data_IF_797664307502
#
_entry.id   IF_797664307502
#
_cell.length_a   1.000
_cell.length_b   1.000
_cell.length_c   1.000
_cell.angle_alpha   90.00
_cell.angle_beta   90.00
_cell.angle_gamma   90.00
#
_symmetry.space_group_name_H-M   'P 1'
#
loop_
_entity.id
_entity.type
_entity.pdbx_description
1 polymer ?
#
# COMPACT_ATOMS: atom_id res chain seq x y z
N UNK A 1 -35.01 -21.67 59.84
CA UNK A 1 -34.14 -22.75 60.64
C UNK A 1 -32.95 -23.19 59.63
N UNK A 2 -31.78 -23.23 60.91
CA UNK A 2 -30.25 -22.92 60.71
C UNK A 2 -29.53 -21.73 59.81
N UNK A 3 -29.26 -20.87 60.64
CA UNK A 3 -27.83 -21.00 61.33
C UNK A 3 -26.31 -21.41 60.36
N UNK A 4 -25.39 -20.91 60.54
CA UNK A 4 -24.66 -19.64 60.92
C UNK A 4 -23.26 -19.98 60.75
N UNK A 5 -22.53 -18.59 61.13
CA UNK A 5 -21.22 -18.85 61.18
C UNK A 5 -19.85 -18.10 59.56
N UNK A 6 -20.00 -16.72 59.79
CA UNK A 6 -18.49 -16.53 59.74
C UNK A 6 -17.83 -16.67 60.10
N UNK A 7 -16.14 -17.19 59.78
CA UNK A 7 -14.94 -15.93 60.61
C UNK A 7 -14.27 -15.52 59.76
N UNK A 8 -14.10 -14.00 59.89
CA UNK A 8 -12.97 -13.39 60.00
C UNK A 8 -11.86 -13.24 60.92
N UNK A 9 -10.45 -13.37 60.62
CA UNK A 9 -9.32 -12.72 61.18
C UNK A 9 -8.41 -13.64 61.04
N UNK A 10 -6.93 -12.96 59.91
CA UNK A 10 -6.00 -12.53 60.54
C UNK A 10 -5.32 -12.09 59.81
N UNK A 11 -3.96 -11.19 59.92
CA UNK A 11 -3.35 -10.26 59.02
C UNK A 11 -1.99 -11.01 58.78
N UNK A 12 -0.91 -10.72 57.26
CA UNK A 12 0.20 -9.85 58.01
C UNK A 12 0.59 -9.11 56.77
N UNK A 13 1.38 -7.99 56.91
CA UNK A 13 1.99 -7.22 55.87
C UNK A 13 3.39 -7.14 54.90
N UNK A 14 3.53 -7.53 53.75
CA UNK A 14 4.87 -7.27 53.11
C UNK A 14 4.34 -6.09 51.92
N UNK A 15 5.58 -5.38 52.13
CA UNK A 15 6.28 -4.62 51.22
C UNK A 15 6.60 -5.36 49.98
N UNK A 16 6.53 -4.91 49.07
CA UNK A 16 7.17 -5.81 47.49
C UNK A 16 7.05 -5.04 46.04
N UNK A 17 8.04 -3.55 45.67
CA UNK A 17 7.46 -3.38 44.46
C UNK A 17 7.74 -4.60 43.67
N UNK A 18 6.70 -4.20 42.42
CA UNK A 18 6.16 -5.07 40.96
C UNK A 18 7.35 -4.50 40.43
N UNK A 19 8.60 -4.84 40.19
CA UNK A 19 9.41 -4.70 39.01
C UNK A 19 9.10 -5.61 38.06
N UNK A 20 8.49 -4.65 36.62
CA UNK A 20 7.89 -5.13 35.55
C UNK A 20 8.74 -6.07 34.64
N UNK A 21 9.00 -7.22 34.82
CA UNK A 21 9.82 -8.13 33.98
C UNK A 21 9.46 -7.33 32.49
N UNK A 22 10.96 -7.13 32.07
CA UNK A 22 10.85 -6.56 30.30
C UNK A 22 11.12 -7.96 29.54
N UNK A 23 10.05 -8.48 28.56
CA UNK A 23 10.53 -8.96 27.92
C UNK A 23 12.10 -9.08 26.59
N UNK A 24 12.68 -10.02 26.94
CA UNK A 24 14.22 -9.99 26.56
C UNK A 24 13.90 -9.80 25.12
N UNK A 25 14.20 -8.39 24.25
CA UNK A 25 14.17 -8.55 23.25
C UNK A 25 15.31 -9.84 21.94
N UNK A 26 14.93 -9.89 21.49
CA UNK A 26 15.45 -11.48 20.50
C UNK A 26 16.26 -10.42 19.71
N UNK A 27 17.61 -10.81 19.70
CA UNK A 27 18.90 -9.83 18.44
C UNK A 27 18.44 -9.44 17.39
N UNK A 28 17.92 -8.51 16.80
CA UNK A 28 18.08 -8.41 15.30
C UNK A 28 19.70 -8.91 14.29
N UNK A 29 19.40 -9.58 13.51
CA UNK A 29 20.58 -10.46 12.54
C UNK A 29 20.49 -8.54 11.59
N UNK A 30 22.33 -8.80 11.72
CA UNK A 30 22.50 -7.67 11.04
C UNK A 30 22.18 -7.98 9.30
N UNK A 31 21.76 -6.76 8.56
CA UNK A 31 21.67 -7.05 7.19
C UNK A 31 22.43 -7.57 6.52
N UNK A 32 21.96 -7.88 5.22
CA UNK A 32 22.96 -8.81 4.52
C UNK A 32 23.79 -7.57 3.72
N UNK A 33 24.65 -7.52 2.73
CA UNK A 33 25.20 -6.89 1.75
C UNK A 33 24.04 -6.95 0.51
N UNK A 34 23.07 -5.65 0.26
CA UNK A 34 22.11 -5.34 -0.39
C UNK A 34 20.78 -5.18 -0.25
N UNK A 35 20.73 -5.25 1.02
CA UNK A 35 19.14 -5.36 1.85
C UNK A 35 19.44 -3.36 2.29
N UNK A 36 18.52 -2.71 2.05
CA UNK A 36 18.66 -1.19 2.25
C UNK A 36 18.89 -1.07 3.52
N UNK A 37 19.63 -0.21 4.39
CA UNK A 37 20.23 -0.34 5.47
C UNK A 37 19.21 0.32 6.28
N UNK A 38 17.89 0.38 7.05
CA UNK A 38 17.27 0.81 7.66
C UNK A 38 17.52 1.73 8.82
N UNK A 39 19.29 2.20 8.83
CA UNK A 39 19.56 3.39 9.69
C UNK A 39 19.37 4.77 8.97
N UNK A 40 18.29 5.30 9.38
CA UNK A 40 18.41 6.36 8.56
C UNK A 40 16.29 6.94 8.40
N UNK A 41 16.45 8.19 8.58
CA UNK A 41 15.23 8.87 8.46
C UNK A 41 14.45 8.10 7.12
N UNK A 42 15.20 7.57 6.10
CA UNK A 42 15.31 7.18 4.97
C UNK A 42 14.40 5.80 4.91
N UNK A 43 15.50 4.84 5.77
CA UNK A 43 14.58 3.55 6.29
C UNK A 43 13.55 3.48 6.65
N UNK A 44 12.95 4.29 8.06
CA UNK A 44 11.67 4.29 9.00
C UNK A 44 10.95 4.71 7.57
N UNK A 45 10.61 5.56 6.68
CA UNK A 45 9.54 6.07 5.84
C UNK A 45 9.34 5.24 4.82
N UNK A 46 10.29 4.08 4.40
CA UNK A 46 10.49 3.00 3.32
C UNK A 46 9.88 1.70 4.05
N UNK A 47 10.32 1.50 5.46
CA UNK A 47 10.07 0.37 6.25
C UNK A 47 8.13 0.71 6.65
N UNK A 48 8.02 1.81 6.92
CA UNK A 48 7.02 2.21 7.21
C UNK A 48 5.74 2.33 5.88
N UNK A 49 6.13 3.11 4.71
CA UNK A 49 5.28 2.50 3.62
C UNK A 49 5.19 1.08 3.23
N UNK A 50 6.33 0.14 3.55
CA UNK A 50 6.12 -1.02 3.12
C UNK A 50 5.28 -1.96 4.24
N UNK A 51 4.60 -1.87 5.42
CA UNK A 51 4.69 -2.61 6.52
C UNK A 51 3.08 -2.28 6.92
N UNK A 52 2.00 -1.35 6.74
CA UNK A 52 0.87 -1.06 7.08
C UNK A 52 -0.14 -0.96 6.20
N UNK A 53 -1.14 -1.51 6.38
CA UNK A 53 -2.18 -1.39 5.78
C UNK A 53 -3.06 0.14 6.33
N UNK A 54 -2.58 1.37 6.22
CA UNK A 54 -2.76 2.74 6.69
C UNK A 54 -2.11 3.31 6.65
N UNK A 55 -0.82 3.22 6.39
CA UNK A 55 0.26 4.07 5.42
C UNK A 55 0.16 4.70 4.35
N UNK A 56 -0.27 3.98 3.56
CA UNK A 56 0.29 3.71 1.87
C UNK A 56 -1.15 3.97 1.36
N UNK A 57 -0.83 5.06 0.34
CA UNK A 57 -1.59 5.55 -0.70
C UNK A 57 -1.52 5.71 -1.91
N UNK A 58 -2.15 5.16 -3.01
CA UNK A 58 -2.00 5.24 -4.40
C UNK A 58 -1.65 6.00 -4.91
N UNK A 59 -1.23 7.12 -5.99
CA UNK A 59 -1.17 7.61 -6.73
C UNK A 59 -0.89 7.86 -8.37
N UNK A 60 -1.28 8.63 -8.95
CA UNK A 60 -0.52 9.26 -10.63
C UNK A 60 -0.07 9.92 -10.85
N UNK A 61 1.08 10.04 -12.06
CA UNK A 61 1.76 11.37 -12.46
C UNK A 61 0.29 12.32 -12.62
N UNK A 62 0.52 13.70 -12.89
CA UNK A 62 -0.14 14.64 -12.61
C UNK A 62 0.70 15.98 -13.88
N UNK A 63 0.38 16.41 -14.56
CA UNK A 63 1.33 17.66 -15.27
C UNK A 63 2.95 17.17 -15.39
N UNK A 64 2.70 15.81 -15.98
CA UNK A 64 4.70 15.26 -16.65
C UNK A 64 3.35 14.77 -18.25
N UNK A 65 3.89 15.32 -19.72
CA UNK A 65 3.84 14.90 -20.63
C UNK A 65 3.80 13.32 -20.66
N UNK A 66 3.30 13.27 -22.12
CA UNK A 66 2.70 11.73 -22.61
C UNK A 66 4.27 11.15 -22.63
N UNK A 67 5.58 11.71 -22.99
CA UNK A 67 7.06 11.33 -23.06
C UNK A 67 8.19 11.61 -22.13
N UNK A 68 7.49 12.26 -20.87
CA UNK A 68 8.36 12.74 -19.90
C UNK A 68 8.10 11.98 -18.93
N UNK A 69 9.26 12.24 -17.96
CA UNK A 69 9.28 11.05 -16.97
C UNK A 69 9.57 11.86 -15.88
N UNK A 70 9.23 11.71 -14.15
CA UNK A 70 9.25 12.07 -12.83
C UNK A 70 10.64 11.45 -12.48
N UNK A 71 11.86 11.86 -11.93
CA UNK A 71 13.01 11.23 -10.97
C UNK A 71 12.15 10.95 -9.67
N UNK A 72 12.23 9.30 -9.34
CA UNK A 72 12.21 9.36 -8.32
C UNK A 72 14.11 9.10 -7.58
N UNK A 73 13.95 9.84 -6.64
CA UNK A 73 15.57 10.16 -5.62
C UNK A 73 15.66 9.75 -4.33
N UNK A 74 17.04 9.16 -3.95
CA UNK A 74 17.71 8.74 -2.74
C UNK A 74 17.28 9.48 -1.69
N UNK A 75 16.74 10.90 -1.95
CA UNK A 75 16.37 11.72 -0.80
C UNK A 75 15.14 12.51 -1.22
N UNK A 76 14.64 12.80 -0.15
CA UNK A 76 13.31 14.07 -0.39
C UNK A 76 14.50 15.54 -0.65
N UNK A 77 14.74 15.75 -1.81
CA UNK A 77 15.32 16.80 -2.59
C UNK A 77 15.67 16.99 -4.16
N UNK A 78 16.11 17.77 -4.59
CA UNK A 78 16.64 18.15 -5.34
C UNK A 78 18.05 17.51 -6.14
N UNK A 79 18.58 17.89 -4.90
CA UNK A 79 20.35 17.31 -4.69
C UNK A 79 20.67 15.77 -4.42
N UNK A 80 19.89 15.00 -4.41
CA UNK A 80 19.81 13.99 -4.37
C UNK A 80 20.25 12.90 -6.08
N UNK A 81 20.88 11.83 -5.52
CA UNK A 81 21.03 11.15 -7.24
C UNK A 81 19.20 10.40 -7.39
N UNK A 82 19.37 10.28 -8.88
CA UNK A 82 17.61 9.79 -9.30
C UNK A 82 18.06 7.77 -9.21
N UNK A 83 17.43 6.93 -8.39
CA UNK A 83 17.25 6.08 -8.29
C UNK A 83 16.28 5.18 -8.71
N UNK A 84 15.19 5.48 -9.69
CA UNK A 84 14.02 5.35 -10.47
C UNK A 84 13.64 6.74 -11.44
N UNK A 85 12.90 6.40 -12.83
CA UNK A 85 12.01 7.09 -13.40
C UNK A 85 10.61 6.60 -13.44
N UNK A 86 9.48 7.67 -12.99
CA UNK A 86 7.80 7.43 -12.89
C UNK A 86 7.24 8.07 -14.35
N UNK A 87 7.03 6.91 -15.51
CA UNK A 87 6.15 7.48 -16.68
C UNK A 87 5.15 7.64 -16.30
N UNK A 88 4.42 8.69 -17.35
CA UNK A 88 2.83 8.74 -17.14
C UNK A 88 2.22 7.17 -17.95
N UNK A 89 3.09 6.18 -18.94
CA UNK A 89 2.73 5.09 -18.83
C UNK A 89 2.73 4.20 -18.29
N UNK A 90 3.41 4.33 -16.69
CA UNK A 90 3.80 3.33 -16.22
C UNK A 90 2.31 3.07 -15.44
N UNK A 91 1.48 4.34 -15.21
CA UNK A 91 0.01 4.12 -14.57
C UNK A 91 0.43 4.33 -13.00
N UNK A 92 -0.28 3.95 -12.14
CA UNK A 92 -0.43 4.41 -11.08
C UNK A 92 0.75 3.54 -10.30
N UNK A 93 1.20 4.07 -8.60
CA UNK A 93 2.33 3.33 -7.73
C UNK A 93 1.83 4.21 -6.66
N UNK A 94 2.34 2.86 -5.52
CA UNK A 94 2.32 3.11 -4.16
C UNK A 94 3.29 4.58 -3.88
N UNK A 95 2.70 5.00 -2.87
CA UNK A 95 3.03 6.04 -2.26
C UNK A 95 3.17 6.16 -0.31
N UNK A 96 3.73 6.95 0.21
CA UNK A 96 3.65 7.80 1.73
C UNK A 96 1.86 8.38 1.59
N UNK A 97 1.24 8.19 2.32
CA UNK A 97 -0.16 8.80 2.73
C UNK A 97 0.44 10.46 3.44
N UNK A 98 1.64 10.98 3.15
CA UNK A 98 1.66 12.53 3.83
C UNK A 98 3.16 12.82 2.90
N UNK A 99 3.09 13.83 2.67
CA UNK A 99 4.52 14.61 2.27
C UNK A 99 5.23 15.33 3.09
N UNK A 100 6.33 15.10 3.33
CA UNK A 100 7.48 15.46 3.85
C UNK A 100 8.05 16.68 3.09
N UNK A 101 8.29 17.74 3.16
CA UNK A 101 8.67 19.04 3.06
C UNK A 101 8.24 19.22 1.00
N UNK A 102 7.25 18.36 0.90
CA UNK A 102 7.01 18.65 -0.65
C UNK A 102 7.46 17.61 -1.28
N UNK A 103 8.05 16.46 -0.83
CA UNK A 103 7.87 14.90 -1.05
C UNK A 103 7.31 14.01 -0.32
N UNK A 104 6.94 12.83 -1.37
CA UNK A 104 6.06 11.73 -0.94
C UNK A 104 7.58 10.67 -1.12
N UNK A 105 7.72 9.45 -0.20
CA UNK A 105 8.11 8.41 -0.81
C UNK A 105 7.13 7.66 -1.05
N UNK A 106 7.54 6.92 -2.27
CA UNK A 106 7.03 6.15 -3.39
C UNK A 106 7.95 4.97 -3.63
N UNK A 107 7.12 3.80 -4.06
CA UNK A 107 7.77 2.85 -4.62
C UNK A 107 6.78 2.63 -5.77
N UNK A 108 7.94 2.32 -7.16
CA UNK A 108 7.49 2.00 -8.48
C UNK A 108 6.86 1.23 -8.55
N UNK A 109 6.54 0.64 -9.83
CA UNK A 109 5.96 -0.98 -9.86
C UNK A 109 6.81 -1.86 -10.26
N UNK A 110 7.85 -1.71 -10.51
CA UNK A 110 9.16 -1.98 -10.79
C UNK A 110 9.99 -2.88 -9.05
N UNK A 111 8.99 -1.85 -8.15
CA UNK A 111 9.50 -2.68 -7.00
C UNK A 111 10.45 -1.59 -6.21
N UNK A 112 11.22 -0.59 -6.58
CA UNK A 112 11.92 0.44 -6.26
C UNK A 112 11.46 1.44 -5.88
N UNK A 113 12.12 1.97 -4.57
CA UNK A 113 11.54 2.99 -3.76
C UNK A 113 12.53 3.84 -3.53
N UNK A 114 11.93 4.97 -3.65
CA UNK A 114 12.12 6.24 -3.36
C UNK A 114 11.38 7.64 -3.33
N UNK A 115 12.20 8.94 -3.60
CA UNK A 115 11.55 10.10 -3.35
C UNK A 115 10.90 10.93 -4.64
N UNK A 116 9.26 11.02 -4.74
CA UNK A 116 9.25 11.75 -5.57
C UNK A 116 8.45 13.26 -5.14
N UNK A 117 8.64 14.34 -6.37
CA UNK A 117 8.18 15.42 -5.56
C UNK A 117 6.76 15.25 -5.66
N UNK A 118 5.83 15.67 -4.49
CA UNK A 118 4.31 15.70 -4.56
C UNK A 118 4.03 16.74 -5.51
N UNK A 119 4.41 17.57 -6.34
CA UNK A 119 3.41 18.54 -6.79
C UNK A 119 3.17 18.26 -8.33
N UNK A 120 4.06 16.95 -8.63
CA UNK A 120 3.44 15.72 -9.75
C UNK A 120 2.95 14.77 -9.53
N UNK A 121 2.31 15.20 -8.39
CA UNK A 121 1.63 12.84 -7.81
C UNK A 121 0.29 13.85 -7.75
N UNK A 122 -0.35 13.16 -8.25
CA UNK A 122 -2.64 13.01 -8.30
C UNK A 122 -2.39 11.54 -7.23
N UNK A 123 -3.34 11.67 -5.93
CA UNK A 123 -3.42 10.75 -5.29
C UNK A 123 -4.67 10.35 -5.70
N UNK A 124 -4.65 8.63 -6.14
CA UNK A 124 -5.93 8.53 -6.23
C UNK A 124 -7.06 8.44 -4.53
N UNK A 125 -8.29 8.80 -4.98
CA UNK A 125 -9.45 8.81 -4.16
C UNK A 125 -9.90 7.71 -3.85
N UNK A 126 -9.99 6.58 -2.78
CA UNK A 126 -10.46 5.53 -2.96
C UNK A 126 -11.79 5.40 -2.14
N UNK A 127 -12.20 6.59 -1.09
CA UNK A 127 -13.14 6.62 -0.91
C UNK A 127 -14.55 6.73 -1.52
N UNK A 128 -15.34 5.58 -0.79
CA UNK A 128 -17.16 4.88 -1.15
C UNK A 128 -16.40 3.61 -2.25
N UNK A 129 -14.97 3.40 -1.87
CA UNK A 129 -14.36 1.47 -2.99
C UNK A 129 -15.46 0.61 -2.08
N UNK A 130 -15.73 -0.34 -2.51
CA UNK A 130 -16.15 -1.64 -1.80
C UNK A 130 -15.38 -2.09 -1.43
N UNK A 131 -15.42 -3.11 -0.19
CA UNK A 131 -14.12 -4.01 0.04
C UNK A 131 -13.89 -5.05 -1.32
N UNK A 132 -13.11 -5.64 -1.24
CA UNK A 132 -12.25 -6.73 -1.68
C UNK A 132 -12.56 -7.87 -1.09
N UNK A 133 -13.60 -8.37 -1.39
CA UNK A 133 -13.81 -9.66 -0.72
C UNK A 133 -13.70 -11.46 -1.68
N UNK A 134 -14.02 -10.84 -3.02
CA UNK A 134 -14.25 -11.86 -4.05
C UNK A 134 -12.89 -12.07 -5.12
N UNK A 135 -13.00 -12.63 -6.05
CA UNK A 135 -11.29 -12.98 -6.55
C UNK A 135 -12.59 -13.37 -7.90
N UNK A 136 -11.67 -12.54 -9.37
CA UNK A 136 -11.77 -12.94 -10.50
C UNK A 136 -10.32 -13.68 -11.58
N UNK A 137 -10.46 -13.92 -12.68
CA UNK A 137 -9.95 -14.21 -13.72
C UNK A 137 -10.20 -13.43 -14.83
N UNK A 138 -9.55 -12.85 -15.47
CA UNK A 138 -9.67 -11.78 -16.76
C UNK A 138 -10.28 -13.20 -17.86
N UNK A 139 -11.02 -12.96 -18.46
CA UNK A 139 -11.84 -13.69 -19.75
C UNK A 139 -11.86 -12.47 -20.89
N UNK A 140 -11.94 -12.88 -22.20
CA UNK A 140 -11.69 -12.17 -23.63
C UNK A 140 -10.45 -11.05 -23.80
N UNK A 141 -9.74 -11.49 -22.87
CA UNK A 141 -8.70 -10.44 -22.62
C UNK A 141 -7.38 -11.61 -23.65
N UNK A 142 -6.72 -11.69 -24.60
CA UNK A 142 -5.31 -11.98 -24.81
C UNK A 142 -4.36 -12.01 -24.75
N UNK A 143 -3.47 -13.04 -24.86
CA UNK A 143 -2.13 -13.18 -24.10
C UNK A 143 -1.20 -12.37 -25.07
N UNK A 144 -0.45 -11.34 -24.11
CA UNK A 144 0.17 -10.16 -24.60
C UNK A 144 -0.52 -8.85 -24.44
N UNK A 145 -1.83 -8.65 -24.20
CA UNK A 145 -2.59 -7.73 -23.88
C UNK A 145 -3.46 -7.21 -22.63
N UNK A 146 -3.89 -6.25 -22.42
CA UNK A 146 -4.43 -6.32 -21.28
C UNK A 146 -5.06 -5.06 -20.71
N UNK A 147 -5.97 -5.44 -19.68
CA UNK A 147 -7.32 -4.44 -19.09
C UNK A 147 -6.96 -3.29 -18.82
N UNK A 148 -7.12 -2.01 -18.71
CA UNK A 148 -7.33 -0.98 -18.71
C UNK A 148 -7.84 -1.07 -16.69
N UNK A 149 -7.15 -0.67 -15.77
CA UNK A 149 -7.64 -0.58 -14.09
C UNK A 149 -7.62 1.25 -14.38
N UNK A 150 -8.91 1.23 -14.05
CA UNK A 150 -9.08 3.19 -13.85
C UNK A 150 -9.36 3.50 -12.84
N UNK A 151 -9.11 5.01 -12.47
CA UNK A 151 -9.36 5.84 -10.96
C UNK A 151 -10.77 5.70 -10.60
N UNK A 152 -11.38 5.48 -11.72
CA UNK A 152 -12.98 5.25 -10.72
C UNK A 152 -13.76 4.45 -12.14
N UNK A 153 -14.91 4.29 -11.47
CA UNK A 153 -16.28 3.32 -12.54
C UNK A 153 -16.92 3.55 -13.67
N UNK A 154 -16.24 3.82 -14.52
CA UNK A 154 -16.21 4.53 -15.62
C UNK A 154 -15.24 4.42 -16.98
N UNK A 155 -15.28 4.51 -18.14
CA UNK A 155 -13.54 4.88 -19.70
C UNK A 155 -13.54 5.91 -19.17
N UNK A 156 -14.10 7.58 -18.72
CA UNK A 156 -13.89 8.87 -18.79
C UNK A 156 -12.91 8.55 -17.29
N UNK A 157 -12.53 7.83 -17.09
CA UNK A 157 -11.45 7.74 -15.46
C UNK A 157 -10.51 7.47 -16.09
N UNK A 158 -9.09 8.50 -15.85
CA UNK A 158 -7.83 7.63 -16.04
C UNK A 158 -7.24 6.36 -15.85
N UNK A 159 -6.46 5.97 -16.79
CA UNK A 159 -5.86 4.48 -16.11
C UNK A 159 -4.72 4.89 -15.55
N UNK A 160 -5.10 4.18 -14.22
CA UNK A 160 -4.52 3.59 -13.08
C UNK A 160 -3.19 2.47 -13.04
N UNK A 161 -3.62 1.27 -13.71
CA UNK A 161 -2.75 0.13 -13.63
C UNK A 161 -3.96 -0.94 -14.93
N UNK A 162 -2.75 -2.13 -15.01
CA UNK A 162 -3.21 -2.69 -16.18
C UNK A 162 -3.23 -4.06 -15.18
N UNK A 163 -4.33 -4.66 -15.67
CA UNK A 163 -4.56 -6.49 -15.46
C UNK A 163 -3.98 -7.73 -16.77
N UNK A 164 -3.63 -8.47 -16.40
CA UNK A 164 -2.93 -9.37 -17.59
C UNK A 164 -3.34 -10.53 -17.21
N UNK A 165 -3.29 -11.36 -18.50
CA UNK A 165 -4.04 -12.89 -18.24
C UNK A 165 -2.96 -13.78 -17.38
N UNK A 166 -1.89 -12.92 -16.75
CA UNK A 166 -0.66 -13.64 -16.48
C UNK A 166 -0.63 -13.85 -15.54
N UNK A 167 -1.58 -12.56 -14.58
CA UNK A 167 -1.68 -11.87 -13.22
C UNK A 167 -2.63 -13.51 -12.30
N UNK A 168 -3.47 -14.18 -13.25
CA UNK A 168 -3.84 -15.22 -12.62
C UNK A 168 -5.40 -14.74 -11.59
N UNK A 169 -4.80 -15.03 -10.62
CA UNK A 169 -6.27 -14.36 -9.67
C UNK A 169 -5.98 -12.94 -9.17
N UNK A 170 -7.52 -12.33 -9.38
CA UNK A 170 -7.59 -11.09 -9.16
C UNK A 170 -8.61 -10.50 -8.23
N UNK A 171 -7.77 -9.81 -7.16
CA UNK A 171 -9.19 -9.61 -5.83
C UNK A 171 -10.03 -8.61 -6.74
N UNK A 172 -11.03 -8.64 -6.35
CA UNK A 172 -12.02 -7.94 -6.89
C UNK A 172 -13.07 -8.01 -5.88
N UNK A 173 -13.66 -6.29 -5.88
CA UNK A 173 -15.37 -6.53 -4.68
C UNK A 173 -16.38 -7.11 -5.62
N UNK A 174 -17.64 -7.59 -4.80
CA UNK A 174 -18.16 -8.60 -4.94
C UNK A 174 -19.99 -8.66 -5.87
N UNK A 175 -19.52 -6.95 -5.96
CA UNK A 175 -20.69 -6.15 -7.03
C UNK A 175 -20.11 -5.35 -7.89
N UNK A 176 -20.82 -5.25 -8.98
CA UNK A 176 -20.42 -4.53 -9.70
C UNK A 176 -21.09 -3.05 -9.83
N UNK A 177 -20.45 -1.89 -9.77
CA UNK A 177 -20.78 -0.68 -9.83
C UNK A 177 -20.97 -0.11 -11.16
N UNK A 178 -22.17 0.26 -12.01
CA UNK A 178 -22.05 0.54 -13.22
C UNK A 178 -21.27 0.09 -14.67
N UNK A 179 -21.41 -1.64 -13.87
CA UNK A 179 -20.76 -2.35 -14.91
C UNK A 179 -19.28 -2.34 -15.00
N UNK A 180 -18.88 -2.19 -13.49
CA UNK A 180 -17.04 -1.87 -12.39
C UNK A 180 -17.36 -2.94 -12.14
N UNK A 181 -16.10 -3.35 -11.65
CA UNK A 181 -15.65 -3.48 -10.71
C UNK A 181 -14.70 -3.77 -9.63
N UNK A 182 -14.63 -3.08 -8.43
CA UNK A 182 -13.18 -2.66 -7.82
C UNK A 182 -12.28 -3.49 -7.91
N UNK A 183 -11.03 -3.47 -7.89
CA UNK A 183 -10.35 -4.32 -8.36
C UNK A 183 -8.56 -3.60 -7.83
N UNK A 184 -7.90 -4.80 -7.42
CA UNK A 184 -6.57 -4.46 -7.05
C UNK A 184 -5.45 -5.15 -7.96
N UNK A 185 -4.62 -4.14 -8.33
CA UNK A 185 -3.39 -5.11 -9.50
C UNK A 185 -2.78 -5.83 -8.34
N UNK A 186 -1.46 -6.74 -9.03
CA UNK A 186 -0.79 -7.34 -8.25
C UNK A 186 0.35 -6.86 -7.56
N UNK A 187 0.21 -5.47 -8.23
CA UNK A 187 1.45 -4.35 -7.70
C UNK A 187 0.63 -3.50 -6.59
N UNK A 188 -0.13 -3.96 -5.99
CA UNK A 188 -1.40 -3.13 -5.05
C UNK A 188 -1.76 -2.17 -5.12
N UNK A 189 -1.87 -1.82 -6.66
CA UNK A 189 -2.30 -0.70 -6.95
C UNK A 189 -3.73 -0.21 -6.92
N UNK A 190 -5.03 -0.10 -6.81
CA UNK A 190 -6.12 -0.09 -6.36
C UNK A 190 -7.08 0.28 -7.94
N UNK A 191 -8.24 0.10 -8.14
CA UNK A 191 -9.03 0.81 -9.14
C UNK A 191 -10.18 -0.67 -9.43
N UNK A 192 -10.82 0.40 -10.63
CA UNK A 192 -11.62 -0.56 -11.50
C UNK A 192 -11.44 -0.75 -12.70
N UNK A 193 -11.94 -1.80 -12.78
CA UNK A 193 -11.79 -2.54 -13.74
C UNK A 193 -13.48 -2.81 -14.60
N UNK A 194 -13.65 -2.87 -16.04
CA UNK A 194 -14.79 -3.49 -16.95
C UNK A 194 -15.33 -4.99 -16.54
N UNK A 195 -16.87 -5.03 -15.67
CA UNK A 195 -17.28 -5.95 -15.34
C UNK A 195 -17.11 -7.27 -16.77
N UNK A 196 -17.32 -6.95 -17.50
CA UNK A 196 -17.44 -7.42 -18.77
C UNK A 196 -16.18 -8.17 -19.62
N UNK A 197 -15.17 -8.07 -18.57
CA UNK A 197 -13.70 -8.89 -18.57
C UNK A 197 -13.35 -9.75 -17.55
N UNK A 198 -14.16 -9.65 -16.42
CA UNK A 198 -13.70 -10.48 -15.20
C UNK A 198 -15.01 -11.63 -15.18
N UNK A 199 -14.25 -12.57 -14.75
CA UNK A 199 -15.07 -13.83 -14.81
C UNK A 199 -14.97 -14.25 -12.79
N UNK A 200 -15.92 -13.87 -12.49
CA UNK A 200 -15.74 -14.22 -11.10
C UNK A 200 -15.39 -15.49 -10.40
N UNK A 201 -14.62 -15.99 -9.30
CA UNK A 201 -13.97 -17.49 -8.91
C UNK A 201 -14.77 -17.89 -7.94
#
# INVERSE_FOLDING_TARGET
MAKSIVPALAALAATGWLVAAHPAQAAVRPPGPGEPTASGPYGQVVHEAMQGPGLVCAYRLRHVHKGGFLNVREGAGVHHAPVAKLRPADGGFSGACTATNGWIAVKTAGGTSGFAAARYLHRLDLSGRPSISCAYRLRHVHKGSFLNVREGAGIHHAPVGRLRPADGRIPGGCDATHGWVAVDTADGIPGWASAHYLRRL
#
